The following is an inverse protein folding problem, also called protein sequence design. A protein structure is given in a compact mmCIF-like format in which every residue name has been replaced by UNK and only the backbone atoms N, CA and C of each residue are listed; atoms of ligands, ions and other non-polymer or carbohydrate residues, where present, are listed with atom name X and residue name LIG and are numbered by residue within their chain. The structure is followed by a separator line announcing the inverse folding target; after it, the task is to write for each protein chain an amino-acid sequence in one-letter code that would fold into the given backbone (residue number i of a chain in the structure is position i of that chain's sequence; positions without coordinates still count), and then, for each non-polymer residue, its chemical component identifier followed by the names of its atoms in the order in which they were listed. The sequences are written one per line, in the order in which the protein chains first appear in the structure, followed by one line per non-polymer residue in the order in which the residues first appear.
data_IF_439500560207
#
_entry.id   IF_439500560207
#
_cell.length_a   1.000
_cell.length_b   1.000
_cell.length_c   1.000
_cell.angle_alpha   90.00
_cell.angle_beta   90.00
_cell.angle_gamma   90.00
#
_symmetry.space_group_name_H-M   'P 1'
#
loop_
_entity.id
_entity.type
_entity.pdbx_description
1 polymer ?
#
# COMPACT_ATOMS: atom_id res chain seq x y z
N UNK A 1 42.56 1.10 -7.84
CA UNK A 1 41.69 2.00 -7.38
C UNK A 1 40.52 2.40 -8.34
N UNK A 2 40.55 1.45 -9.69
CA UNK A 2 39.14 1.79 -10.20
C UNK A 2 38.32 0.59 -9.97
N UNK A 3 38.56 -0.57 -9.39
CA UNK A 3 37.91 -1.18 -8.95
C UNK A 3 36.54 -1.44 -8.00
N UNK A 4 37.15 -0.25 -6.66
CA UNK A 4 36.55 -0.15 -5.60
C UNK A 4 35.68 0.80 -5.77
N UNK A 5 35.44 1.61 -6.57
CA UNK A 5 34.23 2.35 -7.32
C UNK A 5 32.92 1.74 -7.66
N UNK A 6 33.35 1.10 -8.43
CA UNK A 6 32.33 0.23 -8.50
C UNK A 6 31.32 -0.67 -7.67
N UNK A 7 31.95 -0.64 -6.64
CA UNK A 7 31.37 -1.51 -5.54
C UNK A 7 30.10 -1.07 -4.77
N UNK A 8 29.82 0.09 -4.97
CA UNK A 8 29.14 1.13 -4.10
C UNK A 8 28.44 2.08 -4.43
N UNK A 9 27.57 1.75 -5.71
CA UNK A 9 26.57 2.45 -6.11
C UNK A 9 25.54 2.03 -4.43
N UNK A 10 25.62 3.04 -3.56
CA UNK A 10 24.97 2.74 -2.53
C UNK A 10 23.72 2.59 -3.07
N UNK A 11 22.82 1.63 -2.42
CA UNK A 11 21.28 1.65 -1.95
C UNK A 11 20.74 2.56 -1.70
N UNK A 12 20.85 4.11 -2.21
CA UNK A 12 20.44 5.39 -2.59
C UNK A 12 19.46 5.78 -3.69
N UNK A 13 18.39 6.19 -2.41
CA UNK A 13 17.62 6.69 -3.53
C UNK A 13 17.26 7.50 -4.34
N UNK A 14 16.82 7.37 -5.71
CA UNK A 14 17.44 8.38 -6.49
C UNK A 14 15.82 9.06 -7.24
N UNK A 15 16.55 10.22 -7.94
CA UNK A 15 15.32 10.89 -8.59
C UNK A 15 14.94 9.85 -10.13
N UNK A 16 13.29 9.91 -10.67
CA UNK A 16 13.24 9.20 -11.51
C UNK A 16 13.49 10.40 -13.00
N UNK A 17 14.17 9.85 -13.83
CA UNK A 17 14.62 10.87 -14.84
C UNK A 17 13.68 11.28 -15.89
N UNK A 18 12.45 10.35 -15.65
CA UNK A 18 11.53 10.44 -16.85
C UNK A 18 10.24 11.63 -16.24
N UNK A 19 10.40 12.04 -14.87
CA UNK A 19 9.83 12.86 -14.34
C UNK A 19 10.40 14.14 -14.06
N UNK A 20 10.20 15.53 -13.96
CA UNK A 20 10.50 16.65 -13.81
C UNK A 20 10.68 16.55 -12.42
N UNK A 21 12.01 16.68 -11.95
CA UNK A 21 12.60 17.25 -10.86
C UNK A 21 12.44 17.82 -9.94
N UNK A 22 11.69 19.17 -10.50
CA UNK A 22 10.77 20.09 -9.42
C UNK A 22 9.47 19.37 -8.88
N UNK A 23 9.00 18.24 -9.47
CA UNK A 23 7.82 17.46 -9.11
C UNK A 23 8.07 16.54 -7.84
N UNK A 24 8.98 16.09 -7.77
CA UNK A 24 9.55 15.09 -6.67
C UNK A 24 9.97 14.95 -5.47
N UNK A 25 9.37 14.36 -4.34
CA UNK A 25 10.25 14.25 -3.16
C UNK A 25 11.86 14.03 -3.64
N UNK A 26 12.07 14.66 -2.18
CA UNK A 26 13.76 13.94 -2.32
C UNK A 26 13.75 13.88 -0.64
N UNK A 27 15.49 13.51 -0.91
CA UNK A 27 15.91 13.02 0.99
C UNK A 27 15.30 13.83 2.29
N UNK A 28 15.18 15.51 1.72
CA UNK A 28 14.82 16.61 2.49
C UNK A 28 13.62 16.38 2.93
N UNK A 29 12.37 16.10 1.87
CA UNK A 29 11.58 15.46 2.38
C UNK A 29 10.93 14.48 3.58
N UNK A 30 11.63 13.65 3.25
CA UNK A 30 11.89 12.49 4.41
C UNK A 30 12.41 12.75 5.57
N UNK A 31 13.12 14.09 5.61
CA UNK A 31 14.09 14.51 6.90
C UNK A 31 13.28 13.85 8.35
N UNK A 32 12.13 13.39 8.29
CA UNK A 32 11.72 13.09 9.75
C UNK A 32 11.83 11.85 10.40
N UNK A 33 12.63 11.70 11.62
CA UNK A 33 12.95 10.33 12.06
C UNK A 33 11.52 9.16 11.86
N UNK A 34 10.23 10.13 11.93
CA UNK A 34 9.14 9.12 11.86
C UNK A 34 8.30 9.22 10.33
N UNK A 35 9.00 9.77 9.59
CA UNK A 35 8.25 9.93 7.84
C UNK A 35 9.26 8.50 7.32
N UNK A 36 8.92 7.44 7.09
CA UNK A 36 9.59 6.83 6.01
C UNK A 36 9.20 6.87 4.81
N UNK A 37 10.24 6.32 4.30
CA UNK A 37 9.84 6.46 2.46
C UNK A 37 9.48 4.82 1.71
N UNK A 38 8.14 4.95 2.23
CA UNK A 38 7.25 3.55 2.17
C UNK A 38 7.27 3.21 1.16
N UNK A 39 7.32 2.36 0.43
CA UNK A 39 7.55 1.76 -0.80
C UNK A 39 6.80 1.00 -1.55
N UNK A 40 6.12 1.84 -2.54
CA UNK A 40 4.26 1.40 -3.28
C UNK A 40 4.75 0.15 -3.74
N UNK A 41 5.62 -0.44 -4.85
CA UNK A 41 6.09 -1.74 -4.91
C UNK A 41 7.26 -2.03 -4.13
N UNK A 42 7.36 -3.01 -3.25
CA UNK A 42 7.94 -3.65 -2.42
C UNK A 42 9.68 -3.96 -3.38
N UNK A 43 10.64 -3.80 -2.63
CA UNK A 43 11.98 -4.04 -2.85
C UNK A 43 12.52 -5.80 -3.36
N UNK A 44 11.45 -6.56 -2.59
CA UNK A 44 12.01 -7.97 -2.74
C UNK A 44 10.62 -8.63 -3.76
N UNK A 45 9.72 -7.97 -4.01
CA UNK A 45 8.82 -8.44 -5.54
C UNK A 45 9.67 -7.59 -6.47
N UNK A 46 10.75 -7.17 -6.81
CA UNK A 46 11.51 -6.39 -7.78
C UNK A 46 12.47 -7.52 -7.94
N UNK A 47 12.96 -8.10 -7.22
CA UNK A 47 14.41 -8.86 -7.25
C UNK A 47 14.65 -10.27 -8.73
N UNK A 48 14.06 -10.05 -9.75
CA UNK A 48 14.01 -11.13 -10.22
C UNK A 48 14.02 -10.30 -11.81
N UNK A 49 14.43 -11.16 -13.05
CA UNK A 49 14.90 -11.38 -14.17
C UNK A 49 15.18 -12.46 -15.13
N UNK A 50 15.99 -12.50 -16.57
CA UNK A 50 16.67 -13.53 -17.04
C UNK A 50 17.61 -13.60 -16.80
N UNK A 51 18.17 -12.03 -16.32
CA UNK A 51 19.84 -11.90 -15.61
C UNK A 51 19.86 -11.65 -14.72
N UNK A 52 21.05 -11.96 -13.86
CA UNK A 52 21.20 -11.24 -12.50
C UNK A 52 21.37 -9.53 -12.76
N UNK A 53 22.13 -9.12 -13.57
CA UNK A 53 21.76 -7.43 -13.73
C UNK A 53 20.18 -7.52 -14.33
N UNK A 54 19.21 -8.05 -14.51
CA UNK A 54 18.21 -7.53 -14.79
C UNK A 54 17.72 -7.17 -13.24
N UNK A 55 17.53 -8.56 -12.77
CA UNK A 55 17.33 -8.24 -11.38
C UNK A 55 17.61 -7.31 -10.37
N UNK A 56 19.52 -7.24 -10.87
CA UNK A 56 19.75 -6.16 -9.81
C UNK A 56 19.38 -4.89 -10.27
N UNK A 57 18.97 -4.27 -11.32
CA UNK A 57 18.40 -2.85 -12.21
C UNK A 57 17.41 -2.87 -11.21
N UNK A 58 16.58 -3.71 -11.58
CA UNK A 58 15.07 -4.02 -10.59
C UNK A 58 14.89 -3.88 -9.34
N UNK A 59 15.56 -3.94 -8.68
CA UNK A 59 15.99 -3.93 -7.41
C UNK A 59 16.01 -2.74 -7.09
N UNK A 60 17.09 -1.46 -7.94
CA UNK A 60 17.76 -0.48 -7.61
C UNK A 60 16.40 0.84 -8.47
N UNK A 61 15.68 0.23 -9.37
CA UNK A 61 14.19 0.69 -9.84
C UNK A 61 13.49 1.10 -8.85
N UNK A 62 13.13 0.06 -7.99
CA UNK A 62 12.46 0.37 -6.48
C UNK A 62 12.96 1.38 -5.76
N UNK A 63 13.31 1.97 -5.88
CA UNK A 63 14.50 3.04 -4.91
C UNK A 63 14.45 4.71 -6.06
N UNK A 64 13.52 4.15 -6.34
CA UNK A 64 13.33 5.57 -7.09
C UNK A 64 12.49 6.46 -6.32
N UNK A 65 11.97 7.88 -5.69
CA UNK A 65 11.13 8.40 -4.77
C UNK A 65 9.80 8.60 -5.52
N UNK A 66 9.68 8.47 -6.73
CA UNK A 66 8.16 7.89 -7.65
C UNK A 66 7.55 6.66 -7.47
N UNK A 67 8.02 5.65 -6.61
CA UNK A 67 7.63 4.75 -6.01
C UNK A 67 7.77 4.59 -4.46
N UNK A 68 7.71 5.48 -3.81
CA UNK A 68 7.93 6.42 -2.34
C UNK A 68 6.85 6.81 -2.29
N UNK A 69 6.35 6.57 -0.89
CA UNK A 69 5.03 7.77 -0.60
C UNK A 69 5.33 7.97 0.70
N UNK A 70 5.29 8.89 1.12
CA UNK A 70 5.08 9.58 3.02
C UNK A 70 4.53 8.38 3.86
N UNK A 71 4.78 7.56 4.50
CA UNK A 71 4.79 6.33 5.41
C UNK A 71 4.94 6.67 6.90
N UNK A 72 4.13 6.66 7.77
CA UNK A 72 4.31 6.49 9.34
C UNK A 72 5.18 5.23 9.78
N UNK A 73 6.64 5.04 10.33
CA UNK A 73 7.35 4.32 10.96
C UNK A 73 6.43 3.17 11.33
N UNK A 74 5.51 3.55 12.01
CA UNK A 74 4.16 2.91 12.58
C UNK A 74 3.16 1.74 12.01
N UNK A 75 2.67 2.14 10.62
CA UNK A 75 2.15 1.49 9.82
C UNK A 75 3.46 0.88 8.33
N UNK A 76 4.35 2.01 7.98
CA UNK A 76 5.24 1.32 7.16
C UNK A 76 6.38 -0.29 7.58
N UNK A 77 6.44 -0.39 8.92
CA UNK A 77 7.53 -1.24 9.19
C UNK A 77 6.97 -2.16 10.65
N UNK A 78 5.78 -2.18 10.38
CA UNK A 78 4.69 -3.02 11.35
C UNK A 78 4.01 -4.32 10.48
N UNK A 79 4.23 -5.28 11.24
CA UNK A 79 4.55 -6.92 10.43
C UNK A 79 2.39 -7.04 10.74
N UNK A 80 1.73 -6.12 11.84
CA UNK A 80 0.58 -6.89 11.71
C UNK A 80 -0.26 -5.42 10.46
N UNK A 81 0.34 -4.85 9.84
CA UNK A 81 -0.39 -4.00 8.90
C UNK A 81 0.38 -4.14 7.16
N UNK A 82 1.29 -3.20 7.00
CA UNK A 82 1.45 -3.15 5.71
C UNK A 82 2.29 -3.81 5.38
N UNK A 83 3.59 -4.26 6.16
CA UNK A 83 4.23 -5.28 6.08
C UNK A 83 3.96 -6.49 6.23
N UNK A 84 2.62 -7.26 7.00
CA UNK A 84 2.07 -8.38 6.89
C UNK A 84 1.11 -8.70 5.83
N UNK A 85 0.45 -7.54 5.34
CA UNK A 85 -0.68 -7.74 3.99
C UNK A 85 0.58 -8.40 2.94
N UNK A 86 1.60 -7.68 2.74
CA UNK A 86 2.57 -7.75 1.95
C UNK A 86 3.18 -9.31 1.85
N UNK A 87 3.70 -9.78 3.27
CA UNK A 87 4.34 -11.22 3.72
C UNK A 87 3.10 -12.23 3.27
N UNK A 88 1.71 -11.98 3.91
CA UNK A 88 0.77 -12.56 3.46
C UNK A 88 0.48 -13.38 1.95
N UNK A 89 0.63 -12.50 1.64
CA UNK A 89 0.06 -12.61 -0.15
C UNK A 89 1.41 -13.61 -0.81
N UNK A 90 2.47 -12.20 -0.71
CA UNK A 90 4.12 -12.76 -0.88
C UNK A 90 4.17 -14.54 -0.57
N UNK A 91 3.41 -14.84 0.72
CA UNK A 91 4.13 -15.92 1.28
C UNK A 91 3.05 -17.36 0.77
N UNK A 92 2.16 -16.72 0.30
CA UNK A 92 0.99 -17.70 0.10
C UNK A 92 0.93 -18.21 -1.88
N UNK A 93 1.46 -16.99 -2.54
CA UNK A 93 1.96 -17.11 -3.78
C UNK A 93 2.98 -17.93 -3.78
N UNK A 94 4.59 -17.61 -3.16
CA UNK A 94 5.23 -19.07 -3.29
C UNK A 94 5.02 -20.38 -2.81
N UNK A 95 4.17 -20.57 -1.46
CA UNK A 95 3.81 -21.87 -0.74
C UNK A 95 2.96 -22.36 -2.01
N UNK A 96 1.53 -21.94 -2.65
CA UNK A 96 0.93 -22.53 -3.35
C UNK A 96 0.80 -22.51 -4.66
N UNK A 97 2.55 -21.61 -5.17
CA UNK A 97 2.75 -21.69 -6.67
C UNK A 97 1.74 -20.88 -7.70
N UNK A 98 0.92 -19.83 -7.10
CA UNK A 98 0.28 -19.07 -7.94
C UNK A 98 0.83 -17.55 -8.42
N UNK A 99 0.23 -17.18 -9.74
CA UNK A 99 0.88 -15.64 -9.46
C UNK A 99 -0.14 -14.79 -9.22
N UNK A 100 0.15 -13.97 -8.73
CA UNK A 100 -0.66 -12.33 -8.20
C UNK A 100 -0.06 -10.92 -8.89
N UNK A 101 -1.23 -10.26 -9.15
CA UNK A 101 -0.75 -9.07 -9.48
C UNK A 101 -1.17 -8.09 -7.79
N UNK A 102 -0.32 -7.03 -7.78
CA UNK A 102 -0.79 -6.01 -6.83
C UNK A 102 -0.41 -4.73 -7.45
N UNK A 103 -1.53 -4.16 -7.29
CA UNK A 103 -1.69 -2.56 -7.23
C UNK A 103 -1.48 -2.18 -5.76
N UNK A 104 -0.88 -0.85 -5.86
CA UNK A 104 -0.79 -0.27 -4.12
C UNK A 104 -0.61 1.69 -4.35
N UNK A 105 -1.43 2.48 -3.64
CA UNK A 105 -1.99 3.63 -3.91
C UNK A 105 -1.65 4.44 -2.42
N UNK A 106 -1.53 5.36 -2.32
CA UNK A 106 -1.64 6.38 -1.63
C UNK A 106 -3.59 6.91 -1.54
N UNK A 107 -4.61 6.94 -0.92
CA UNK A 107 -5.74 7.39 -1.07
C UNK A 107 -5.54 9.01 -0.58
N UNK A 108 -5.44 9.78 -1.58
CA UNK A 108 -5.35 11.74 -0.91
C UNK A 108 -6.65 11.89 -1.00
N UNK A 109 -6.64 12.60 0.12
CA UNK A 109 -7.89 13.77 -0.26
C UNK A 109 -7.46 15.21 0.47
N UNK A 110 -9.01 15.77 0.56
CA UNK A 110 -8.23 17.71 0.70
C UNK A 110 -8.21 17.64 2.17
N UNK A 111 -8.16 16.80 3.30
CA UNK A 111 -8.20 16.47 4.48
C UNK A 111 -6.17 15.97 5.10
N UNK A 112 -5.60 15.88 3.80
CA UNK A 112 -4.57 15.48 3.98
C UNK A 112 -3.64 16.61 4.46
N UNK A 113 -2.44 16.66 5.18
CA UNK A 113 -2.09 17.81 5.92
C UNK A 113 -0.47 17.70 4.92
N UNK A 114 0.21 19.30 4.98
CA UNK A 114 1.03 18.92 4.01
C UNK A 114 2.52 17.72 4.73
N UNK A 115 3.27 17.83 3.95
CA UNK A 115 4.10 17.03 4.08
C UNK A 115 5.32 18.15 4.57
N UNK A 116 5.72 18.20 5.73
CA UNK A 116 6.48 19.54 6.24
C UNK A 116 6.27 20.84 5.82
N UNK A 117 7.50 21.46 4.78
CA UNK A 117 6.98 22.54 4.08
C UNK A 117 7.37 22.28 2.37
N UNK A 118 7.09 20.88 2.14
CA UNK A 118 7.28 20.80 0.53
C UNK A 118 5.80 20.66 -0.48
N UNK A 119 4.53 21.28 0.73
CA UNK A 119 3.39 21.44 -0.05
C UNK A 119 2.67 20.12 -0.38
N UNK A 120 3.52 19.04 -0.45
CA UNK A 120 2.88 17.63 -1.12
C UNK A 120 1.85 17.24 -0.14
N UNK A 121 0.71 16.67 -0.31
CA UNK A 121 0.05 15.73 0.58
C UNK A 121 0.44 14.98 1.79
N UNK A 122 0.43 14.72 2.68
CA UNK A 122 0.82 13.52 3.73
C UNK A 122 -0.05 12.54 3.78
N UNK A 123 -0.73 11.55 2.88
CA UNK A 123 -2.15 10.63 3.00
C UNK A 123 -2.31 10.16 4.16
N UNK A 124 -3.68 9.84 4.26
CA UNK A 124 -4.03 9.58 6.01
C UNK A 124 -3.98 8.10 5.48
N UNK A 125 -4.07 7.41 4.56
CA UNK A 125 -4.68 6.51 4.02
C UNK A 125 -4.49 5.80 2.58
N UNK A 126 -3.81 4.60 2.62
CA UNK A 126 -3.35 3.64 1.66
C UNK A 126 -3.96 2.59 0.93
N UNK A 127 -3.72 1.90 -0.28
CA UNK A 127 -4.81 0.91 -0.74
C UNK A 127 -4.13 0.18 -1.07
N UNK A 128 -4.69 -1.40 -1.56
CA UNK A 128 -4.18 -2.29 -2.28
C UNK A 128 -5.15 -2.73 -3.06
N UNK A 129 -4.97 -2.96 -4.02
CA UNK A 129 -5.50 -4.41 -4.96
C UNK A 129 -4.77 -5.37 -5.38
N UNK A 130 -5.51 -6.54 -4.81
CA UNK A 130 -4.45 -7.95 -5.21
C UNK A 130 -5.60 -8.63 -6.12
N UNK A 131 -5.19 -9.52 -7.42
CA UNK A 131 -5.37 -9.79 -8.59
C UNK A 131 -4.90 -11.34 -9.04
N UNK A 132 -5.73 -12.48 -8.66
CA UNK A 132 -5.32 -14.03 -8.40
C UNK A 132 -6.49 -14.66 -9.15
N UNK A 133 -5.28 -16.02 -10.29
CA UNK A 133 -6.63 -17.25 -10.33
C UNK A 133 -6.29 -18.05 -8.90
N UNK A 134 -7.67 -17.93 -8.62
CA UNK A 134 -8.51 -18.94 -8.17
C UNK A 134 -9.16 -20.18 -8.23
N UNK A 135 -8.41 -21.15 -7.70
CA UNK A 135 -9.50 -22.61 -7.71
C UNK A 135 -11.14 -22.31 -6.76
N UNK A 136 -12.21 -22.88 -7.42
CA UNK A 136 -13.12 -22.83 -6.48
C UNK A 136 -13.63 -23.73 -6.32
N UNK A 137 -14.60 -24.80 -5.32
CA UNK A 137 -15.10 -25.73 -5.40
C UNK A 137 -15.68 -26.92 -6.26
N UNK A 138 -15.82 -26.07 -7.57
CA UNK A 138 -16.18 -26.58 -8.95
C UNK A 138 -14.89 -27.02 -9.87
N UNK A 139 -13.66 -26.89 -9.32
CA UNK A 139 -12.71 -26.76 -10.06
C UNK A 139 -12.00 -25.64 -11.58
N UNK A 140 -13.15 -24.78 -10.78
CA UNK A 140 -13.11 -23.73 -12.55
C UNK A 140 -12.12 -22.75 -11.74
N UNK A 141 -11.30 -22.97 -12.79
CA UNK A 141 -10.54 -21.48 -12.38
C UNK A 141 -11.02 -20.14 -12.67
N UNK A 142 -11.22 -19.16 -11.49
CA UNK A 142 -11.75 -17.80 -11.76
C UNK A 142 -10.90 -16.53 -11.45
N UNK A 143 -10.49 -15.85 -12.26
CA UNK A 143 -10.07 -14.29 -11.49
C UNK A 143 -10.81 -13.98 -10.02
N UNK A 144 -10.06 -13.61 -9.06
CA UNK A 144 -10.15 -13.31 -7.99
C UNK A 144 -9.54 -11.95 -7.52
N UNK A 145 -10.16 -11.24 -7.04
CA UNK A 145 -9.65 -9.40 -6.76
C UNK A 145 -10.48 -9.52 -5.45
N UNK A 146 -8.92 -8.72 -4.81
CA UNK A 146 -9.57 -8.37 -3.28
C UNK A 146 -8.62 -6.66 -3.38
N UNK A 147 -9.62 -5.72 -2.11
CA UNK A 147 -9.35 -4.38 -2.18
C UNK A 147 -8.91 -4.22 -0.56
N UNK A 148 -8.15 -3.49 -0.42
CA UNK A 148 -7.90 -2.84 1.00
C UNK A 148 -7.81 -1.73 1.32
N UNK A 149 -7.98 -1.56 2.41
CA UNK A 149 -7.31 -0.29 2.94
C UNK A 149 -6.89 0.17 4.22
N UNK A 150 -5.51 0.55 4.53
CA UNK A 150 -4.79 0.72 5.70
C UNK A 150 -4.87 2.55 6.09
N UNK A 151 -4.80 2.48 7.41
CA UNK A 151 -4.95 3.89 7.83
C UNK A 151 -3.58 4.45 8.32
N UNK A 152 -3.14 5.47 8.25
CA UNK A 152 -2.27 5.81 9.54
C UNK A 152 -2.55 7.36 9.96
N UNK A 153 -3.70 7.53 9.80
CA UNK A 153 -4.54 9.16 10.14
C UNK A 153 -3.97 9.38 11.46
N UNK A 154 -4.23 8.18 12.92
CA UNK A 154 -4.31 8.72 14.33
C UNK A 154 -2.33 8.73 14.28
N UNK A 155 -1.39 8.13 13.36
CA UNK A 155 0.06 8.15 13.33
C UNK A 155 0.13 9.57 13.37
N UNK A 156 -0.04 9.86 12.31
CA UNK A 156 -0.07 11.49 11.48
C UNK A 156 -0.97 12.51 12.57
N UNK A 157 -1.89 12.61 13.31
CA UNK A 157 -2.33 13.24 14.46
C UNK A 157 -1.82 13.33 15.48
N UNK A 158 -1.10 11.91 16.18
CA UNK A 158 -0.29 12.19 17.36
C UNK A 158 1.37 12.90 16.64
N UNK A 159 1.76 12.32 15.38
CA UNK A 159 3.05 13.31 15.49
C UNK A 159 2.93 14.39 15.18
N UNK A 160 1.67 15.17 14.66
CA UNK A 160 1.86 17.00 14.74
C UNK A 160 1.05 17.05 15.89
N UNK A 161 0.58 16.29 16.66
CA UNK A 161 0.25 16.93 18.07
C UNK A 161 1.29 17.08 18.97
N UNK A 162 2.32 16.25 18.81
CA UNK A 162 3.23 15.86 19.49
C UNK A 162 4.52 16.99 19.65
N UNK A 163 4.30 17.39 18.31
CA UNK A 163 4.94 18.59 17.59
C UNK A 163 4.06 20.79 17.47
N UNK A 164 3.40 20.06 18.50
CA UNK A 164 2.79 21.75 18.42
C UNK A 164 2.33 22.30 16.88
N UNK A 165 2.08 21.13 16.04
CA UNK A 165 1.70 21.85 14.74
C UNK A 165 0.21 21.85 14.30
N UNK A 166 -0.71 21.13 15.11
CA UNK A 166 -2.11 21.21 15.45
C UNK A 166 -2.56 21.48 16.44
N UNK A 167 -3.22 22.34 17.26
CA UNK A 167 -4.44 22.66 18.23
C UNK A 167 -4.74 21.25 18.26
N UNK A 168 -4.32 20.52 19.56
CA UNK A 168 -5.36 19.53 19.53
C UNK A 168 -6.78 19.80 19.89
N UNK A 169 -7.49 19.18 18.87
CA UNK A 169 -8.58 19.27 19.06
C UNK A 169 -9.04 17.65 20.28
N UNK A 170 -9.35 18.31 21.39
CA UNK A 170 -9.53 17.50 22.77
C UNK A 170 -11.15 16.97 22.03
N UNK A 171 -10.86 15.65 22.06
CA UNK A 171 -12.08 14.90 21.69
C UNK A 171 -12.44 13.97 20.40
N UNK A 172 -11.05 13.30 19.93
CA UNK A 172 -11.83 11.91 19.42
C UNK A 172 -10.88 10.88 19.71
N UNK A 173 -10.09 9.50 20.47
CA UNK A 173 -9.50 8.84 20.22
C UNK A 173 -10.24 7.90 19.43
N UNK A 174 -8.97 8.47 18.00
CA UNK A 174 -9.87 7.31 17.50
C UNK A 174 -9.13 5.86 17.32
N UNK A 175 -9.70 5.04 17.30
CA UNK A 175 -9.81 3.13 17.43
C UNK A 175 -8.09 2.53 16.46
N UNK A 176 -7.70 1.86 17.34
CA UNK A 176 -6.78 1.29 16.98
C UNK A 176 -6.06 0.90 15.35
N UNK A 177 -5.13 1.18 15.19
CA UNK A 177 -4.72 1.06 13.33
C UNK A 177 -5.51 -0.42 12.58
N UNK A 178 -6.23 -0.24 11.62
CA UNK A 178 -6.62 -1.02 11.15
C UNK A 178 -6.45 -1.22 9.78
N UNK A 179 -6.30 -2.75 9.40
CA UNK A 179 -6.87 -3.24 8.18
C UNK A 179 -8.43 -3.39 8.00
N UNK A 180 -8.56 -2.57 6.70
CA UNK A 180 -10.02 -2.98 6.33
C UNK A 180 -9.81 -3.74 4.81
N UNK A 181 -10.49 -4.91 4.70
CA UNK A 181 -10.90 -5.39 3.26
C UNK A 181 -12.23 -4.52 2.93
N UNK A 182 -12.16 -3.79 1.86
CA UNK A 182 -13.70 -3.36 1.27
C UNK A 182 -13.13 -3.79 -0.08
N UNK A 183 -15.38 -3.24 -0.87
CA UNK A 183 -15.39 -3.86 -2.17
C UNK A 183 -14.50 -2.96 -2.92
N UNK A 184 -13.93 -3.50 -4.11
CA UNK A 184 -13.06 -2.49 -5.33
C UNK A 184 -14.03 -1.47 -5.61
N UNK A 185 -15.68 -1.27 -5.56
CA UNK A 185 -16.20 -1.04 -6.13
C UNK A 185 -16.24 0.53 -5.01
N UNK A 186 -15.92 -0.02 -4.22
CA UNK A 186 -15.93 1.23 -3.04
C UNK A 186 -14.51 2.30 -2.73
N UNK A 187 -13.65 1.31 -2.78
CA UNK A 187 -12.18 1.51 -3.22
C UNK A 187 -12.21 2.78 -4.87
N UNK A 188 -12.85 2.60 -5.78
CA UNK A 188 -13.08 3.39 -6.53
C UNK A 188 -13.52 4.52 -6.32
N UNK A 189 -14.86 4.93 -5.61
CA UNK A 189 -15.44 5.30 -5.14
C UNK A 189 -14.82 6.95 -4.43
N UNK A 190 -14.04 5.87 -3.15
CA UNK A 190 -12.94 6.99 -2.36
C UNK A 190 -11.35 7.44 -3.18
N UNK A 191 -11.38 6.51 -4.34
CA UNK A 191 -9.73 6.56 -4.94
C UNK A 191 -10.26 7.65 -6.18
N UNK A 192 -11.21 7.81 -7.17
CA UNK A 192 -11.45 8.14 -8.51
C UNK A 192 -10.73 7.79 -9.62
N UNK A 193 -9.99 5.86 -8.94
CA UNK A 193 -9.74 5.25 -9.76
C UNK A 193 -10.52 4.45 -10.49
N UNK A 194 -10.54 3.58 -11.46
CA UNK A 194 -10.66 2.59 -12.09
C UNK A 194 -10.06 1.52 -12.41
N UNK A 195 -10.60 0.28 -11.70
CA UNK A 195 -10.34 -1.12 -11.75
C UNK A 195 -10.85 -1.86 -12.59
N UNK A 196 -11.63 -1.17 -13.51
CA UNK A 196 -12.48 -1.88 -14.84
C UNK A 196 -13.48 -3.15 -14.49
N UNK A 197 -13.14 -4.23 -14.42
CA UNK A 197 -13.79 -5.47 -14.54
C UNK A 197 -13.58 -5.68 -13.05
N UNK A 198 -12.33 -5.76 -12.48
CA UNK A 198 -11.96 -6.83 -11.30
C UNK A 198 -13.20 -6.51 -10.31
N UNK A 199 -14.10 -5.65 -9.98
CA UNK A 199 -15.22 -5.43 -9.10
C UNK A 199 -16.51 -6.77 -8.86
N UNK A 200 -16.19 -7.25 -10.83
CA UNK A 200 -16.96 -8.63 -11.12
C UNK A 200 -16.54 -10.16 -10.15
N UNK A 201 -14.78 -9.73 -10.35
CA UNK A 201 -14.17 -10.35 -9.27
C UNK A 201 -14.17 -10.16 -8.08
N UNK A 202 -14.74 -9.60 -7.44
CA UNK A 202 -15.14 -9.35 -5.80
C UNK A 202 -15.69 -10.34 -5.10
N UNK A 203 -15.10 -10.61 -3.90
CA UNK A 203 -16.11 -11.45 -3.44
C UNK A 203 -17.03 -10.87 -2.20
N UNK A 204 -16.71 -9.69 -1.92
CA UNK A 204 -17.72 -9.00 -1.21
C UNK A 204 -19.12 -8.53 -2.38
N UNK A 205 -18.84 -8.15 -3.19
CA UNK A 205 -19.48 -7.95 -4.19
C UNK A 205 -20.24 -8.99 -4.22
N UNK A 206 -20.06 -10.43 -4.09
CA UNK A 206 -20.93 -11.02 -4.47
C UNK A 206 -21.48 -11.57 -3.22
N UNK A 207 -21.11 -11.49 -1.89
CA UNK A 207 -21.48 -11.54 -0.56
C UNK A 207 -22.74 -10.70 -0.62
N UNK A 208 -22.97 -9.52 -0.98
CA UNK A 208 -23.96 -8.57 -0.94
C UNK A 208 -25.21 -8.71 -1.83
N UNK A 209 -25.07 -9.67 -3.26
CA UNK A 209 -25.76 -9.75 -4.14
C UNK A 209 -26.94 -11.04 -3.27
N UNK A 210 -26.09 -11.74 -2.20
CA UNK A 210 -26.45 -13.16 -2.12
C UNK A 210 -27.54 -12.30 -0.59
N UNK A 211 -26.84 -11.70 0.37
CA UNK A 211 -27.40 -11.12 1.70
C UNK A 211 -28.17 -10.21 0.82
N UNK A 212 -28.53 -9.16 -0.21
CA UNK A 212 -29.64 -8.23 -0.37
C UNK A 212 -31.07 -9.02 -0.46
N UNK A 213 -30.76 -10.59 -0.84
CA UNK A 213 -32.26 -10.79 -0.13
C UNK A 213 -32.50 -11.06 0.72
N UNK A 214 -31.78 -11.06 1.82
CA UNK A 214 -32.28 -10.57 3.47
C UNK A 214 -31.65 -9.77 4.61
N UNK A 215 -32.06 -8.31 3.76
CA UNK A 215 -31.43 -7.27 5.38
C UNK A 215 -29.83 -7.58 5.98
N UNK A 216 -29.60 -6.42 5.75
CA UNK A 216 -28.21 -5.49 6.15
C UNK A 216 -27.46 -5.67 7.25
N UNK A 217 -25.83 -5.76 7.55
CA UNK A 217 -25.26 -4.81 7.16
C UNK A 217 -23.83 -5.30 7.31
N UNK A 218 -22.88 -5.50 6.55
CA UNK A 218 -21.60 -4.85 6.82
C UNK A 218 -20.69 -4.93 5.65
N UNK A 219 -20.38 -3.39 4.78
CA UNK A 219 -19.77 -3.92 3.26
C UNK A 219 -18.10 -3.17 3.51
N UNK A 220 -17.33 -3.71 5.15
CA UNK A 220 -16.11 -3.27 5.07
C UNK A 220 -15.69 -4.67 6.64
N UNK A 221 -15.14 -5.61 6.35
CA UNK A 221 -14.25 -6.22 7.28
C UNK A 221 -12.85 -5.56 7.63
N UNK A 222 -12.88 -5.62 9.11
CA UNK A 222 -11.38 -5.73 10.12
C UNK A 222 -10.85 -6.71 10.10
N UNK A 223 -9.58 -6.73 9.60
CA UNK A 223 -8.93 -7.62 8.95
C UNK A 223 -8.03 -8.13 10.83
N UNK A 224 -8.48 -8.57 11.05
CA UNK A 224 -7.88 -8.86 12.41
C UNK A 224 -6.52 -9.74 12.68
N UNK A 225 -6.55 -10.40 11.69
CA UNK A 225 -5.72 -11.77 11.28
C UNK A 225 -5.74 -11.70 9.83
N UNK A 226 -4.65 -11.87 9.36
CA UNK A 226 -4.69 -12.64 7.66
C UNK A 226 -5.41 -13.38 7.40
N UNK A 227 -5.43 -14.58 8.02
CA UNK A 227 -6.49 -15.71 8.12
C UNK A 227 -7.74 -15.25 7.60
N UNK A 228 -8.47 -14.21 8.01
CA UNK A 228 -9.73 -13.25 7.87
C UNK A 228 -10.05 -12.85 6.31
N UNK A 229 -8.64 -13.01 5.52
CA UNK A 229 -8.82 -12.20 4.76
C UNK A 229 -9.46 -13.52 3.32
N UNK A 230 -10.32 -12.88 2.94
CA UNK A 230 -11.21 -13.78 1.51
C UNK A 230 -10.29 -13.90 0.67
N UNK A 231 -9.49 -14.90 0.29
CA UNK A 231 -8.37 -15.19 -0.51
C UNK A 231 -9.24 -16.35 -1.09
#
# INVERSE_FOLDING_TARGET
HLAAAAREVAETQSYDLRIPRAIQLDREAYGDAAIDRGHMVRRSETNWGDTDAEAKRANLDSFHYTNASPQHAGLNRNADLWLGLEDYILTNARTFGFRANVFTGPVYSDDDPELGTTGAPLPLSFWKVVTMLAEQEMETIRLHATAYVLSQGHLIQKLLSDRDLVEAAEGFAFGEYKTFQVRIRDLEAMTAYSFGALKDADPLERAEVQEARGLTKKPVLLVNRFEEVAL
#
